data_IF_864190641803
#
_entry.id   IF_864190641803
#
_cell.length_a   1.000
_cell.length_b   1.000
_cell.length_c   1.000
_cell.angle_alpha   90.00
_cell.angle_beta   90.00
_cell.angle_gamma   90.00
#
_symmetry.space_group_name_H-M   'P 1'
#
loop_
_entity.id
_entity.type
_entity.pdbx_description
1 polymer ?
#
# COMPACT_ATOMS: atom_id res chain seq x y z
N UNK A 1 3.78 -16.13 -7.67
CA UNK A 1 4.40 -14.63 -8.01
C UNK A 1 2.94 -14.09 -7.40
N UNK A 2 3.06 -13.17 -7.26
CA UNK A 2 1.89 -12.00 -6.94
C UNK A 2 1.05 -11.61 -8.03
N UNK A 3 -0.05 -11.09 -8.08
CA UNK A 3 -0.77 -10.41 -9.00
C UNK A 3 -0.93 -8.66 -8.40
N UNK A 4 -1.26 -8.09 -9.60
CA UNK A 4 -1.58 -6.45 -9.09
C UNK A 4 -2.74 -6.63 -9.87
N UNK A 5 -3.80 -5.53 -9.37
CA UNK A 5 -5.02 -5.09 -9.78
C UNK A 5 -4.96 -4.20 -11.23
N UNK A 6 -3.96 -3.14 -10.42
CA UNK A 6 -3.84 -1.84 -11.58
C UNK A 6 -2.82 -0.97 -10.56
N UNK A 7 -2.65 0.27 -11.94
CA UNK A 7 -1.50 1.18 -11.23
C UNK A 7 -2.20 2.71 -11.50
N UNK A 8 -2.99 3.19 -10.96
CA UNK A 8 -2.84 4.47 -11.10
C UNK A 8 -2.27 5.54 -10.96
N UNK A 9 -2.63 6.30 -11.95
CA UNK A 9 -1.40 7.32 -11.99
C UNK A 9 -2.27 8.83 -12.77
N UNK A 10 -1.74 9.47 -13.04
CA UNK A 10 -2.99 11.12 -13.42
C UNK A 10 -3.31 10.75 -14.77
N UNK A 11 -2.38 9.68 -15.93
CA UNK A 11 -2.46 9.50 -17.42
C UNK A 11 -3.53 8.35 -17.78
N UNK A 12 -3.42 7.26 -16.52
CA UNK A 12 -3.56 5.84 -16.95
C UNK A 12 -4.35 5.44 -15.44
N UNK A 13 -5.40 4.77 -15.58
CA UNK A 13 -6.53 3.68 -13.64
C UNK A 13 -6.99 4.48 -13.80
N UNK A 14 -7.17 5.23 -12.43
CA UNK A 14 -8.26 6.09 -11.68
C UNK A 14 -7.43 7.42 -11.01
N UNK A 15 -6.96 8.43 -11.92
CA UNK A 15 -6.40 9.51 -11.19
C UNK A 15 -6.89 10.35 -10.16
N UNK A 16 -7.96 10.07 -9.56
CA UNK A 16 -9.01 10.57 -8.57
C UNK A 16 -8.15 9.49 -7.36
N UNK A 17 -7.93 8.40 -7.59
CA UNK A 17 -7.04 7.33 -6.42
C UNK A 17 -6.07 8.04 -6.18
N UNK A 18 -4.92 8.70 -6.98
CA UNK A 18 -3.91 9.88 -7.14
C UNK A 18 -3.98 10.52 -5.74
N UNK A 19 -4.87 11.36 -5.48
CA UNK A 19 -4.80 12.22 -5.01
C UNK A 19 -5.86 12.16 -3.46
N UNK A 20 -6.50 10.48 -3.43
CA UNK A 20 -7.33 10.30 -2.33
C UNK A 20 -6.47 9.51 -1.19
N UNK A 21 -5.12 8.75 -1.75
CA UNK A 21 -4.59 7.68 -1.12
C UNK A 21 -3.32 8.23 -0.25
N UNK A 22 -3.29 8.83 0.79
CA UNK A 22 -2.04 9.37 1.38
C UNK A 22 -1.98 10.64 1.23
N UNK A 23 -0.82 11.35 1.69
CA UNK A 23 -0.98 13.10 1.42
C UNK A 23 -0.10 13.52 0.08
N UNK A 24 -0.99 14.14 -0.81
CA UNK A 24 -0.13 14.75 -2.24
C UNK A 24 -0.60 13.68 -2.89
N UNK A 25 -0.09 14.16 -4.17
CA UNK A 25 -0.32 13.24 -5.55
C UNK A 25 0.66 12.41 -5.68
N UNK A 26 0.15 11.01 -5.70
CA UNK A 26 1.12 9.97 -5.50
C UNK A 26 0.33 8.62 -6.78
N UNK A 27 1.67 7.86 -7.07
CA UNK A 27 1.14 6.83 -7.90
C UNK A 27 0.96 5.92 -6.87
N UNK A 28 -0.07 5.01 -7.57
CA UNK A 28 -1.21 4.31 -6.57
C UNK A 28 -1.16 2.77 -7.18
N UNK A 29 0.22 1.61 -6.78
CA UNK A 29 -0.41 0.41 -6.99
C UNK A 29 -1.51 -0.77 -6.03
N UNK A 30 -2.35 -1.57 -6.71
CA UNK A 30 -3.11 -1.94 -6.13
C UNK A 30 -2.72 -3.85 -6.42
N UNK A 31 -2.44 -4.24 -5.14
CA UNK A 31 -2.19 -5.37 -5.26
C UNK A 31 -3.51 -6.55 -5.23
N UNK A 32 -3.19 -8.01 -5.93
CA UNK A 32 -4.16 -8.63 -5.66
C UNK A 32 -4.39 -9.45 -4.17
N UNK A 33 -5.17 -10.04 -3.88
CA UNK A 33 -5.19 -10.97 -2.42
C UNK A 33 -5.31 -10.59 -1.25
N UNK A 34 -6.02 -10.90 -0.62
CA UNK A 34 -5.76 -10.75 1.30
C UNK A 34 -6.62 -11.56 2.22
N UNK A 35 -6.39 -12.53 2.52
CA UNK A 35 -6.29 -13.59 3.48
C UNK A 35 -7.12 -13.10 4.63
N UNK A 36 -7.32 -11.74 5.10
CA UNK A 36 -8.61 -11.36 5.80
C UNK A 36 -9.61 -11.79 5.75
N UNK A 37 -10.19 -11.13 4.51
CA UNK A 37 -11.58 -11.56 4.42
C UNK A 37 -12.72 -10.27 5.19
N UNK A 38 -12.14 -9.36 5.56
CA UNK A 38 -13.03 -8.40 6.44
C UNK A 38 -14.34 -7.47 5.93
N UNK A 39 -15.45 -8.49 6.88
CA UNK A 39 -16.69 -7.73 6.42
C UNK A 39 -16.99 -6.97 5.28
N UNK A 40 -17.78 -6.27 4.35
CA UNK A 40 -17.78 -5.26 3.91
C UNK A 40 -16.72 -4.36 3.32
N UNK A 41 -15.39 -5.25 3.30
CA UNK A 41 -14.01 -4.52 2.52
C UNK A 41 -14.56 -3.62 1.31
N UNK A 42 -14.29 -2.96 1.08
CA UNK A 42 -14.33 -1.85 -0.09
C UNK A 42 -13.69 -2.50 -1.43
N UNK A 43 -12.68 -3.10 -1.05
CA UNK A 43 -12.26 -4.25 -2.36
C UNK A 43 -12.50 -5.65 -2.24
N UNK A 44 -13.95 -6.08 -2.12
CA UNK A 44 -14.43 -7.72 -2.02
C UNK A 44 -13.69 -7.94 -3.19
N UNK A 45 -13.67 -7.31 -4.36
CA UNK A 45 -13.35 -8.40 -5.40
C UNK A 45 -12.05 -8.30 -5.80
N UNK A 46 -11.22 -7.67 -5.33
CA UNK A 46 -9.18 -8.02 -5.21
C UNK A 46 -8.91 -8.69 -3.91
N UNK A 47 -9.81 -9.75 -3.41
CA UNK A 47 -9.12 -10.41 -1.97
C UNK A 47 -8.74 -11.88 -2.84
N UNK A 48 -9.25 -12.52 -3.71
CA UNK A 48 -9.14 -13.78 -3.99
C UNK A 48 -7.62 -13.76 -4.81
N UNK A 49 -6.62 -13.68 -4.31
CA UNK A 49 -5.09 -14.64 -5.31
C UNK A 49 -5.46 -15.10 -6.15
N UNK A 50 -6.14 -16.10 -6.51
CA UNK A 50 -5.85 -16.67 -7.71
C UNK A 50 -7.06 -16.22 -9.18
N UNK A 51 -7.97 -14.93 -9.25
CA UNK A 51 -8.14 -14.18 -10.20
C UNK A 51 -7.06 -14.14 -11.37
N UNK A 52 -7.11 -15.08 -12.86
CA UNK A 52 -6.75 -15.10 -13.33
C UNK A 52 -7.02 -13.69 -14.46
N UNK A 53 -8.03 -13.03 -14.21
CA UNK A 53 -7.84 -11.84 -14.93
C UNK A 53 -7.00 -10.73 -14.62
N UNK A 54 -6.28 -11.06 -13.62
CA UNK A 54 -5.09 -9.66 -12.81
C UNK A 54 -4.18 -10.51 -13.49
N UNK A 55 -2.70 -9.18 -13.85
CA UNK A 55 -1.71 -9.75 -14.31
C UNK A 55 -0.67 -10.27 -13.23
N UNK A 56 0.09 -11.25 -13.27
CA UNK A 56 1.12 -11.30 -12.71
C UNK A 56 2.05 -10.36 -12.41
N UNK A 57 2.56 -9.85 -11.03
CA UNK A 57 3.75 -8.46 -11.20
C UNK A 57 4.71 -8.93 -11.96
N UNK A 58 5.30 -8.07 -12.48
CA UNK A 58 6.95 -8.20 -12.98
C UNK A 58 7.25 -6.96 -13.22
N UNK A 59 8.90 -7.10 -13.61
CA UNK A 59 9.76 -5.50 -13.59
C UNK A 59 9.16 -4.60 -14.94
N UNK A 60 7.83 -4.94 -15.61
CA UNK A 60 7.36 -4.01 -15.98
C UNK A 60 6.46 -3.15 -15.75
N UNK A 61 5.63 -3.60 -14.74
CA UNK A 61 5.14 -2.72 -13.57
C UNK A 61 5.80 -1.79 -12.94
N UNK A 62 7.11 -1.89 -12.43
CA UNK A 62 8.09 -1.84 -11.66
C UNK A 62 8.62 -0.60 -12.41
N UNK A 63 8.92 -0.28 -13.77
CA UNK A 63 9.16 0.26 -15.08
C UNK A 63 8.35 1.28 -15.02
N UNK A 64 6.70 0.62 -15.12
CA UNK A 64 5.56 2.10 -15.33
C UNK A 64 5.63 2.35 -14.10
N UNK A 65 6.15 2.37 -12.73
CA UNK A 65 5.59 3.22 -11.80
C UNK A 65 6.62 4.05 -11.83
N UNK A 66 8.33 3.62 -11.87
CA UNK A 66 9.53 4.43 -12.11
C UNK A 66 9.22 5.86 -13.37
N UNK A 67 8.91 5.62 -14.64
CA UNK A 67 9.11 5.89 -15.86
C UNK A 67 7.90 7.38 -15.29
N UNK A 68 6.83 6.82 -15.13
CA UNK A 68 5.22 7.97 -14.80
C UNK A 68 6.03 8.69 -13.64
N UNK A 69 7.21 8.51 -12.21
CA UNK A 69 6.97 9.67 -11.50
C UNK A 69 8.35 9.76 -12.08
N UNK A 70 9.64 9.51 -13.31
CA UNK A 70 10.46 10.62 -13.33
C UNK A 70 9.54 11.52 -14.31
N UNK A 71 8.71 11.39 -14.90
CA UNK A 71 8.02 11.85 -15.95
C UNK A 71 7.35 13.25 -15.34
N UNK A 72 6.43 12.89 -14.31
CA UNK A 72 6.08 14.17 -13.52
C UNK A 72 6.27 13.91 -11.98
N UNK A 73 8.25 14.11 -11.85
CA UNK A 73 8.57 13.61 -10.67
C UNK A 73 8.11 15.00 -9.67
N UNK A 74 8.40 16.45 -10.66
CA UNK A 74 7.63 17.62 -9.36
C UNK A 74 6.46 17.80 -9.29
N UNK A 75 5.55 16.82 -9.51
CA UNK A 75 3.60 16.62 -9.50
C UNK A 75 3.51 15.56 -8.23
N UNK A 76 4.35 14.42 -8.43
CA UNK A 76 4.05 12.64 -7.77
C UNK A 76 4.82 13.21 -6.52
N UNK A 77 4.56 13.18 -5.19
CA UNK A 77 4.83 13.42 -3.66
C UNK A 77 5.57 11.78 -3.29
N UNK A 78 5.33 10.86 -4.21
CA UNK A 78 5.29 9.43 -3.68
C UNK A 78 4.61 8.74 -4.21
N UNK A 79 5.00 6.91 -3.44
CA UNK A 79 4.34 5.94 -3.81
C UNK A 79 2.93 5.66 -3.14
N UNK A 80 1.85 5.09 -3.25
CA UNK A 80 0.70 4.44 -2.25
C UNK A 80 0.97 3.26 -2.90
N UNK A 81 0.79 1.90 -1.80
CA UNK A 81 0.99 0.42 -1.99
C UNK A 81 -0.38 0.21 -1.14
N UNK A 82 -1.46 -0.46 -1.87
CA UNK A 82 -2.70 -0.96 -1.48
C UNK A 82 -3.29 -1.33 -2.21
N UNK A 83 -4.75 -2.41 -2.05
CA UNK A 83 -5.40 -2.97 -2.74
C UNK A 83 -6.30 -4.44 -1.75
N UNK A 84 -5.14 -5.50 -1.88
CA UNK A 84 -5.71 -6.68 -0.82
C UNK A 84 -4.81 -6.39 0.12
N UNK A 85 -4.12 -7.54 0.66
CA UNK A 85 -3.44 -7.03 1.62
C UNK A 85 -1.44 -7.16 1.28
N UNK A 86 -0.80 -6.39 1.10
CA UNK A 86 0.53 -6.14 0.76
C UNK A 86 1.74 -6.82 1.73
N UNK A 87 1.01 -6.92 2.62
CA UNK A 87 1.86 -7.72 3.99
C UNK A 87 1.36 -9.24 4.07
N UNK A 88 0.35 -9.95 3.02
CA UNK A 88 0.60 -11.03 3.35
C UNK A 88 1.84 -11.90 2.40
N UNK A 89 2.04 -13.15 3.04
CA UNK A 89 3.24 -13.81 2.59
C UNK A 89 3.34 -14.25 0.85
N UNK A 90 2.30 -14.24 0.15
CA UNK A 90 2.43 -14.20 -1.06
C UNK A 90 2.71 -13.15 -2.22
N UNK A 91 2.50 -11.84 -1.71
CA UNK A 91 2.78 -10.43 -1.80
C UNK A 91 3.99 -9.97 -1.49
N UNK A 92 4.50 -10.06 0.11
CA UNK A 92 5.53 -9.11 0.80
C UNK A 92 6.72 -9.34 -0.72
N UNK A 93 7.39 -10.29 -1.30
CA UNK A 93 8.40 -10.62 -1.56
C UNK A 93 8.72 -9.23 -2.85
N UNK A 94 7.48 -9.26 -3.30
CA UNK A 94 7.32 -8.37 -4.54
C UNK A 94 7.43 -7.12 -4.73
N UNK A 95 6.44 -6.81 -3.06
CA UNK A 95 6.11 -5.44 -2.89
C UNK A 95 7.35 -4.85 -2.42
N UNK A 96 8.36 -5.75 -1.25
CA UNK A 96 9.48 -5.28 -1.10
C UNK A 96 10.42 -5.02 -2.70
N UNK A 97 10.47 -5.75 -3.20
CA UNK A 97 11.31 -5.27 -4.70
C UNK A 97 10.66 -4.24 -5.26
N UNK A 98 9.46 -3.74 -5.64
CA UNK A 98 8.94 -2.82 -6.30
C UNK A 98 9.68 -1.51 -5.15
N UNK A 99 9.23 -1.27 -3.87
CA UNK A 99 9.58 -0.68 -2.83
C UNK A 99 11.07 -0.07 -2.56
N UNK A 100 11.91 -1.25 -2.82
CA UNK A 100 13.75 -1.06 -3.05
C UNK A 100 13.94 -0.19 -4.58
N UNK A 101 13.93 -0.40 -5.23
CA UNK A 101 13.77 0.01 -6.61
C UNK A 101 13.06 1.54 -6.69
N UNK A 102 11.73 1.95 -5.60
CA UNK A 102 11.33 3.18 -6.09
C UNK A 102 11.98 4.03 -5.38
N UNK A 103 12.75 3.79 -3.74
CA UNK A 103 13.68 4.46 -3.14
C UNK A 103 15.08 4.55 -3.57
N UNK A 104 15.48 3.52 -4.35
CA UNK A 104 16.92 3.26 -5.18
C UNK A 104 17.01 4.86 -6.35
N UNK A 105 15.60 5.18 -6.72
CA UNK A 105 15.46 5.92 -7.59
C UNK A 105 14.84 7.46 -6.97
N UNK A 106 14.35 7.47 -6.12
CA UNK A 106 13.70 8.50 -5.85
C UNK A 106 14.01 8.54 -4.08
N UNK A 107 15.06 8.54 -3.76
CA UNK A 107 15.30 8.44 -1.37
C UNK A 107 14.49 9.55 -0.98
N UNK A 108 14.18 10.86 -1.71
CA UNK A 108 13.30 11.63 -1.06
C UNK A 108 12.08 11.32 -0.88
N UNK A 109 11.51 10.77 -2.04
CA UNK A 109 10.43 10.58 -2.29
C UNK A 109 9.18 9.43 -0.72
N UNK A 110 8.40 9.74 -0.26
CA UNK A 110 7.84 9.25 0.83
C UNK A 110 6.71 8.06 -0.13
N UNK A 111 6.84 6.81 0.80
CA UNK A 111 5.78 5.56 0.60
C UNK A 111 5.07 5.43 1.67
N UNK A 112 3.66 5.44 1.13
CA UNK A 112 2.36 5.14 1.57
C UNK A 112 2.38 3.57 1.72
N UNK A 113 1.93 2.45 3.05
CA UNK A 113 1.78 1.71 2.91
C UNK A 113 0.30 0.82 3.81
N UNK A 114 -0.90 0.49 2.95
CA UNK A 114 -2.06 -0.07 4.09
C UNK A 114 -1.92 -1.49 4.13
N UNK A 115 -2.35 -1.72 5.33
CA UNK A 115 -2.36 -2.96 5.84
C UNK A 115 -3.60 -3.49 6.83
N UNK A 116 -4.18 -4.23 6.44
CA UNK A 116 -5.43 -4.66 7.85
C UNK A 116 -4.86 -5.37 8.92
N UNK A 117 -3.56 -5.61 9.05
CA UNK A 117 -2.67 -6.09 10.27
C UNK A 117 -2.48 -4.27 10.75
N UNK A 118 -2.53 -5.08 12.16
CA UNK A 118 -1.90 -3.45 13.07
C UNK A 118 -0.68 -3.31 13.73
N UNK A 119 0.28 -2.55 13.26
CA UNK A 119 1.63 -2.35 13.46
C UNK A 119 2.07 -3.05 14.42
N UNK A 120 1.93 -3.33 15.64
CA UNK A 120 2.02 -4.08 17.01
C UNK A 120 2.30 -5.52 16.07
N UNK A 121 1.05 -6.08 15.78
CA UNK A 121 1.03 -7.30 15.20
C UNK A 121 2.03 -7.58 14.13
N UNK A 122 2.44 -6.71 13.02
CA UNK A 122 3.58 -6.54 12.28
C UNK A 122 4.95 -6.78 12.77
N UNK A 123 4.81 -6.33 13.96
CA UNK A 123 6.38 -6.36 14.50
C UNK A 123 6.54 -7.15 15.26
N UNK A 124 5.60 -7.88 15.92
CA UNK A 124 5.45 -9.13 16.39
C UNK A 124 6.07 -10.36 15.58
N UNK A 125 6.23 -10.59 14.07
CA UNK A 125 5.85 -11.48 13.45
C UNK A 125 7.97 -11.88 13.27
N UNK A 126 8.22 -13.16 13.41
CA UNK A 126 9.33 -13.75 13.82
C UNK A 126 9.95 -14.53 12.10
N UNK A 127 11.17 -15.28 12.16
CA UNK A 127 11.75 -15.75 10.94
C UNK A 127 12.16 -15.02 9.93
N UNK A 128 11.41 -15.67 8.98
CA UNK A 128 11.76 -15.84 7.38
C UNK A 128 10.62 -14.24 7.30
N UNK A 129 9.47 -14.61 7.39
CA UNK A 129 8.27 -13.53 7.53
C UNK A 129 8.62 -12.70 8.08
N UNK A 130 9.18 -12.65 9.46
CA UNK A 130 9.63 -11.41 10.21
C UNK A 130 10.40 -10.59 9.99
N UNK A 131 11.50 -11.39 9.38
CA UNK A 131 12.39 -10.43 8.59
C UNK A 131 11.98 -9.78 7.23
N UNK A 132 11.16 -10.11 6.56
CA UNK A 132 10.41 -8.84 5.19
C UNK A 132 9.75 -8.23 5.64
N UNK A 133 8.67 -8.59 6.32
CA UNK A 133 7.91 -7.60 7.09
C UNK A 133 8.81 -6.42 7.97
N UNK A 134 9.99 -6.26 8.47
CA UNK A 134 10.29 -5.56 9.30
C UNK A 134 11.32 -4.99 7.74
N UNK A 135 11.53 -5.51 6.94
CA UNK A 135 12.23 -5.17 5.86
C UNK A 135 11.33 -4.25 4.79
N UNK A 136 10.09 -4.39 5.08
CA UNK A 136 8.98 -4.14 4.25
C UNK A 136 8.74 -2.19 5.07
N UNK A 137 9.03 -2.42 6.32
CA UNK A 137 8.15 -1.43 7.38
C UNK A 137 9.49 -0.35 7.37
N UNK A 138 10.66 -0.88 7.22
CA UNK A 138 12.10 0.12 6.75
C UNK A 138 12.23 0.66 5.99
N UNK A 139 11.28 0.33 4.59
CA UNK A 139 11.38 1.40 2.88
C UNK A 139 10.32 1.95 3.13
N UNK A 140 9.10 1.73 4.30
CA UNK A 140 7.77 2.70 3.86
C UNK A 140 7.77 3.55 4.96
N UNK A 141 7.28 4.93 4.97
CA UNK A 141 7.24 5.78 5.48
C UNK A 141 6.23 6.26 6.35
N UNK A 142 5.22 6.08 5.59
CA UNK A 142 3.82 5.74 6.40
C UNK A 142 3.14 3.97 6.32
N UNK A 143 2.08 3.58 7.29
CA UNK A 143 1.30 2.41 7.83
C UNK A 143 -0.09 2.93 7.80
N UNK A 144 -1.08 3.06 6.80
CA UNK A 144 -2.40 2.78 7.62
C UNK A 144 -2.95 1.69 8.03
N UNK A 145 -2.77 1.06 9.11
CA UNK A 145 -2.72 0.07 9.90
C UNK A 145 -4.56 -0.34 10.25
N UNK A 146 -4.85 -1.86 10.54
CA UNK A 146 -5.89 -2.12 11.22
C UNK A 146 -6.87 -2.52 10.20
N UNK A 147 -7.32 -3.60 10.95
CA UNK A 147 -8.66 -4.19 9.68
C UNK A 147 -10.07 -3.55 9.66
N UNK A 148 -10.53 -3.01 8.46
CA UNK A 148 -11.42 -2.78 8.32
C UNK A 148 -13.03 -3.36 8.97
N UNK A 149 -13.52 -2.48 10.02
CA UNK A 149 -14.65 -2.51 10.59
C UNK A 149 -15.97 -1.86 10.23
N UNK A 150 -16.81 -3.22 9.76
CA UNK A 150 -17.87 -2.09 8.87
C UNK A 150 -18.47 -1.35 9.67
N UNK A 151 -18.98 -2.01 10.87
CA UNK A 151 -19.38 -0.68 12.17
C UNK A 151 -19.14 0.71 12.64
N UNK A 152 -17.39 0.73 12.21
CA UNK A 152 -16.89 1.92 12.43
C UNK A 152 -16.53 2.49 11.67
N UNK A 153 -17.01 2.30 9.93
CA UNK A 153 -17.40 2.81 8.51
C UNK A 153 -17.61 4.50 8.84
N UNK A 154 -16.59 4.98 8.22
CA UNK A 154 -16.67 6.78 8.00
C UNK A 154 -16.13 7.35 7.06
N UNK A 155 -16.84 7.86 6.18
CA UNK A 155 -16.52 8.56 4.68
C UNK A 155 -15.67 9.61 5.00
N UNK A 156 -15.72 10.19 6.34
CA UNK A 156 -15.37 11.44 6.38
C UNK A 156 -13.44 11.75 7.06
N UNK A 157 -12.98 10.43 7.43
CA UNK A 157 -11.96 10.08 7.81
C UNK A 157 -10.78 9.72 6.70
N UNK A 158 -10.03 10.98 6.63
CA UNK A 158 -8.52 10.94 5.49
C UNK A 158 -7.82 9.73 5.26
N UNK A 159 -7.84 9.06 4.72
CA UNK A 159 -6.84 7.97 4.02
C UNK A 159 -7.08 6.54 4.49
N UNK A 160 -8.27 6.58 6.00
CA UNK A 160 -9.03 5.13 6.13
C UNK A 160 -10.19 5.41 6.07
N UNK A 161 -10.45 3.67 6.01
CA UNK A 161 -12.28 3.63 6.25
C UNK A 161 -12.85 3.36 7.22
N UNK A 162 -12.31 3.06 8.12
CA UNK A 162 -13.44 2.97 9.43
C UNK A 162 -11.93 3.51 10.93
N UNK A 163 -12.54 4.20 11.70
CA UNK A 163 -12.40 4.87 12.97
C UNK A 163 -11.39 3.97 13.68
N UNK A 164 -11.37 2.65 13.70
CA UNK A 164 -10.06 2.38 14.44
C UNK A 164 -9.00 2.27 13.79
N UNK A 165 -8.86 2.34 12.35
CA UNK A 165 -7.54 2.61 11.54
C UNK A 165 -6.61 3.24 11.76
N UNK A 166 -5.17 3.52 12.06
CA UNK A 166 -4.76 4.74 12.46
C UNK A 166 -3.71 4.97 11.32
N UNK A 167 -2.88 6.02 11.29
CA UNK A 167 -1.37 6.66 10.11
C UNK A 167 -0.52 6.56 11.53
N UNK A 168 0.20 5.25 10.91
CA UNK A 168 1.44 5.44 11.69
C UNK A 168 2.46 5.89 10.55
N UNK A 169 2.94 6.79 11.46
CA UNK A 169 4.81 7.49 10.84
C UNK A 169 5.78 6.50 11.81
N UNK A 170 6.26 6.11 10.51
CA UNK A 170 7.57 4.53 10.38
C UNK A 170 8.42 4.82 11.40
N UNK A 171 9.17 6.18 11.07
CA UNK A 171 10.13 6.48 11.84
C UNK A 171 10.33 6.93 13.13
N UNK A 172 9.07 7.49 13.48
CA UNK A 172 8.73 7.87 15.19
C UNK A 172 7.91 6.86 15.28
N UNK A 173 7.06 5.90 14.52
CA UNK A 173 5.89 4.96 15.45
C UNK A 173 4.76 5.87 16.39
N UNK A 174 4.76 6.81 15.99
CA UNK A 174 3.72 7.69 16.38
C UNK A 174 2.46 7.25 15.43
N UNK A 175 1.13 7.21 16.11
CA UNK A 175 -0.03 7.56 15.50
C UNK A 175 -0.63 8.71 15.29
N UNK A 176 -0.54 9.28 14.08
CA UNK A 176 -0.41 10.99 13.16
C UNK A 176 -2.05 11.01 12.99
N UNK A 177 -2.71 9.88 13.05
CA UNK A 177 -4.28 10.05 12.67
C UNK A 177 -4.84 11.41 12.81
N UNK A 178 -4.41 12.16 14.03
CA UNK A 178 -5.56 13.40 13.99
C UNK A 178 -4.56 14.25 13.79
N UNK A 179 -3.44 14.61 13.50
CA UNK A 179 -2.93 15.47 12.74
C UNK A 179 -3.30 16.06 11.06
N UNK A 180 -3.75 14.67 10.28
CA UNK A 180 -4.43 14.74 8.88
C UNK A 180 -5.56 14.93 9.11
#
# INVERSE_FOLDING_TARGET
MSRIVRIDTLHSGDRHSCAANGDGVRVVVWWLGCSRMCPGCHNQEYLNFDNDKFPEFSEEHINQVIEETHKYEKIYLGLSILGGEPFDYRNIKDVITLCERYKSEFPEKNIWIWSGNTYEHLKEQEGEYGSDVNKLLSLCDYLVDGPFILKQRNISLKFRGSSNQRIIDLKTGEDISSKL
#
